data_IF_622473271375
#
_entry.id   IF_622473271375
#
_cell.length_a   1.000
_cell.length_b   1.000
_cell.length_c   1.000
_cell.angle_alpha   90.00
_cell.angle_beta   90.00
_cell.angle_gamma   90.00
#
_symmetry.space_group_name_H-M   'P 1'
#
loop_
_entity.id
_entity.type
_entity.pdbx_description
1 polymer ?
#
# COMPACT_ATOMS: atom_id res chain seq x y z
N UNK A 1 -44.50 -36.61 -31.86
CA UNK A 1 -44.49 -36.58 -29.84
C UNK A 1 -43.78 -37.26 -29.25
N UNK A 2 -42.97 -38.27 -29.51
CA UNK A 2 -41.50 -38.51 -28.67
C UNK A 2 -40.40 -37.70 -28.32
N UNK A 3 -40.17 -36.80 -29.17
CA UNK A 3 -39.30 -35.67 -28.94
C UNK A 3 -39.61 -34.74 -27.81
N UNK A 4 -40.71 -34.46 -27.97
CA UNK A 4 -41.11 -33.64 -26.57
C UNK A 4 -40.85 -34.07 -25.56
N UNK A 5 -41.57 -35.57 -25.14
CA UNK A 5 -41.44 -36.43 -24.06
C UNK A 5 -39.49 -36.58 -23.35
N UNK A 6 -38.68 -36.57 -24.31
CA UNK A 6 -37.41 -36.40 -24.40
C UNK A 6 -36.69 -34.85 -23.19
N UNK A 7 -37.21 -34.11 -24.15
CA UNK A 7 -36.70 -32.40 -24.09
C UNK A 7 -37.48 -32.06 -22.37
N UNK A 8 -38.19 -32.48 -22.10
CA UNK A 8 -39.13 -31.82 -20.91
C UNK A 8 -37.95 -32.33 -19.73
N UNK A 9 -37.78 -33.89 -19.38
CA UNK A 9 -37.37 -34.06 -18.16
C UNK A 9 -35.50 -33.22 -18.46
N UNK A 10 -34.59 -32.78 -19.57
CA UNK A 10 -33.57 -32.34 -20.11
C UNK A 10 -33.75 -30.79 -19.51
N UNK A 11 -35.14 -29.85 -19.49
CA UNK A 11 -35.24 -28.97 -19.70
C UNK A 11 -34.52 -27.94 -17.95
N UNK A 12 -35.21 -28.78 -16.66
CA UNK A 12 -34.82 -28.81 -15.37
C UNK A 12 -33.21 -28.52 -15.16
N UNK A 13 -32.51 -29.04 -16.00
CA UNK A 13 -30.92 -29.76 -16.11
C UNK A 13 -29.98 -28.38 -17.23
N UNK A 14 -30.61 -28.28 -18.48
CA UNK A 14 -30.13 -27.44 -19.23
C UNK A 14 -30.10 -25.51 -18.55
N UNK A 15 -31.28 -25.27 -17.82
CA UNK A 15 -32.08 -24.33 -17.09
C UNK A 15 -30.91 -24.27 -16.13
N UNK A 16 -30.30 -25.56 -15.36
CA UNK A 16 -29.15 -25.59 -13.98
C UNK A 16 -28.24 -25.20 -14.53
N UNK A 17 -27.95 -26.12 -15.51
CA UNK A 17 -26.48 -25.49 -16.27
C UNK A 17 -26.23 -24.37 -16.44
N UNK A 18 -27.29 -24.08 -17.74
CA UNK A 18 -27.41 -22.47 -18.13
C UNK A 18 -27.09 -21.43 -17.20
N UNK A 19 -27.38 -21.53 -15.95
CA UNK A 19 -27.43 -20.75 -14.68
C UNK A 19 -26.54 -20.62 -13.93
N UNK A 20 -25.56 -22.13 -13.93
CA UNK A 20 -24.68 -22.18 -13.50
C UNK A 20 -23.32 -21.47 -14.36
N UNK A 21 -23.47 -21.62 -15.80
CA UNK A 21 -23.03 -21.04 -16.60
C UNK A 21 -22.98 -19.74 -16.89
N UNK A 22 -24.00 -18.88 -16.85
CA UNK A 22 -24.48 -18.31 -16.85
C UNK A 22 -23.60 -16.70 -15.76
N UNK A 23 -23.84 -17.37 -14.36
CA UNK A 23 -22.67 -16.56 -13.87
C UNK A 23 -21.05 -16.80 -13.57
N UNK A 24 -20.71 -18.12 -13.93
CA UNK A 24 -19.58 -18.11 -14.82
C UNK A 24 -19.13 -16.83 -15.63
N UNK A 25 -20.13 -17.01 -16.77
CA UNK A 25 -19.50 -16.27 -18.22
C UNK A 25 -19.85 -14.40 -17.75
N UNK A 26 -20.57 -14.42 -16.48
CA UNK A 26 -20.95 -12.93 -16.10
C UNK A 26 -19.41 -12.77 -15.86
N UNK A 27 -18.85 -13.55 -14.63
CA UNK A 27 -17.78 -12.79 -14.42
C UNK A 27 -16.73 -12.81 -14.85
N UNK A 28 -16.40 -13.59 -15.65
CA UNK A 28 -15.61 -14.14 -17.04
C UNK A 28 -15.66 -12.24 -18.06
N UNK A 29 -17.01 -12.03 -18.49
CA UNK A 29 -17.20 -10.83 -19.10
C UNK A 29 -16.62 -9.23 -18.09
N UNK A 30 -17.14 -9.25 -16.76
CA UNK A 30 -16.59 -8.74 -15.82
C UNK A 30 -15.34 -8.21 -15.93
N UNK A 31 -14.67 -9.14 -15.74
CA UNK A 31 -13.04 -9.63 -16.00
C UNK A 31 -12.50 -8.87 -16.97
N UNK A 32 -13.08 -9.04 -18.30
CA UNK A 32 -12.43 -8.66 -19.60
C UNK A 32 -13.28 -7.04 -19.77
N UNK A 33 -13.70 -7.04 -18.99
CA UNK A 33 -14.28 -5.84 -19.23
C UNK A 33 -13.32 -4.15 -18.53
N UNK A 34 -13.27 -4.88 -17.06
CA UNK A 34 -12.23 -4.48 -16.13
C UNK A 34 -11.03 -4.13 -17.06
N UNK A 35 -10.77 -5.29 -17.31
CA UNK A 35 -9.25 -5.23 -17.82
C UNK A 35 -9.23 -4.69 -19.66
N UNK A 36 -10.46 -4.27 -20.09
CA UNK A 36 -10.23 -3.46 -21.48
C UNK A 36 -10.18 -1.78 -20.79
N UNK A 37 -11.03 -1.74 -20.29
CA UNK A 37 -11.34 -0.09 -19.57
C UNK A 37 -9.93 0.12 -18.65
N UNK A 38 -9.24 -0.77 -18.16
CA UNK A 38 -8.07 -0.49 -17.60
C UNK A 38 -6.52 0.03 -19.14
N UNK A 39 -6.83 -1.51 -20.35
CA UNK A 39 -6.18 -0.70 -21.00
C UNK A 39 -6.17 0.67 -21.85
N UNK A 40 -7.73 0.98 -21.75
CA UNK A 40 -7.75 2.13 -22.42
C UNK A 40 -7.96 3.28 -21.73
N UNK A 41 -8.07 3.21 -20.58
CA UNK A 41 -7.45 3.95 -19.15
C UNK A 41 -5.85 4.83 -19.54
N UNK A 42 -6.07 5.96 -19.27
CA UNK A 42 -4.41 6.53 -19.00
C UNK A 42 -4.00 5.93 -17.98
N UNK A 43 -2.43 6.11 -17.69
CA UNK A 43 -2.00 5.85 -16.30
C UNK A 43 -2.30 6.29 -15.29
N UNK A 44 -1.76 5.60 -14.40
CA UNK A 44 -1.82 6.44 -12.74
C UNK A 44 -2.55 7.23 -12.74
N UNK A 45 -3.54 8.16 -12.22
CA UNK A 45 -3.24 9.53 -12.17
C UNK A 45 -3.74 10.11 -10.89
N UNK A 46 -3.35 10.61 -9.59
CA UNK A 46 -3.83 11.29 -8.54
C UNK A 46 -4.74 12.13 -8.45
N UNK A 47 -4.68 12.98 -9.68
CA UNK A 47 -6.26 13.74 -9.71
C UNK A 47 -7.67 12.90 -9.94
N UNK A 48 -7.54 11.69 -11.17
CA UNK A 48 -8.66 11.54 -11.45
C UNK A 48 -8.79 10.53 -10.02
N UNK A 49 -8.19 9.64 -9.62
CA UNK A 49 -8.63 8.92 -8.51
C UNK A 49 -9.01 9.77 -7.22
N UNK A 50 -8.11 11.24 -7.01
CA UNK A 50 -9.15 12.03 -6.17
C UNK A 50 -10.64 12.38 -6.26
N UNK A 51 -10.84 12.78 -7.65
CA UNK A 51 -12.00 13.36 -7.73
C UNK A 51 -12.82 12.08 -7.60
N UNK A 52 -12.57 10.69 -8.78
CA UNK A 52 -13.73 9.68 -8.48
C UNK A 52 -13.80 9.27 -6.55
N UNK A 53 -12.56 9.58 -5.80
CA UNK A 53 -12.75 8.57 -4.33
C UNK A 53 -13.66 9.71 -3.98
N UNK A 54 -13.10 11.24 -4.07
CA UNK A 54 -13.63 11.75 -3.05
C UNK A 54 -15.38 12.18 -3.32
N UNK A 55 -16.06 11.95 -4.57
CA UNK A 55 -17.26 12.19 -5.47
C UNK A 55 -18.10 11.19 -4.30
N UNK A 56 -17.10 10.02 -4.47
CA UNK A 56 -18.34 8.29 -4.57
C UNK A 56 -17.90 7.96 -3.06
N UNK A 57 -17.13 8.69 -2.23
CA UNK A 57 -16.85 7.42 -0.90
C UNK A 57 -18.14 8.72 0.08
N UNK A 58 -18.66 7.66 1.17
CA UNK A 58 -19.10 8.17 2.18
C UNK A 58 -18.46 9.00 3.43
N UNK A 59 -18.02 10.63 3.42
CA UNK A 59 -17.60 11.52 3.91
C UNK A 59 -17.94 11.44 5.43
N UNK A 60 -16.39 11.28 6.25
CA UNK A 60 -16.77 10.47 7.64
C UNK A 60 -16.45 9.03 8.10
N UNK A 61 -16.53 8.53 6.90
CA UNK A 61 -16.55 6.58 7.20
C UNK A 61 -14.83 6.72 6.05
N UNK A 62 -13.99 6.42 7.16
CA UNK A 62 -12.53 6.01 6.25
C UNK A 62 -12.38 4.49 5.78
N UNK A 63 -13.26 3.79 6.03
CA UNK A 63 -13.87 2.66 5.36
C UNK A 63 -14.17 2.42 4.22
N UNK A 64 -15.32 3.43 3.80
CA UNK A 64 -15.66 3.51 2.67
C UNK A 64 -15.08 4.45 1.85
N UNK A 65 -14.00 5.25 2.96
CA UNK A 65 -12.86 6.19 1.25
C UNK A 65 -12.11 4.88 0.84
N UNK A 66 -11.68 3.74 1.61
CA UNK A 66 -10.96 2.56 1.59
C UNK A 66 -11.28 1.43 0.44
N UNK A 67 -12.53 1.40 0.57
CA UNK A 67 -13.58 0.73 -0.56
C UNK A 67 -13.66 1.43 -1.91
N UNK A 68 -13.84 2.88 -1.52
CA UNK A 68 -14.11 3.18 -3.08
C UNK A 68 -12.52 3.50 -3.99
N UNK A 69 -11.36 3.61 -3.15
CA UNK A 69 -10.03 3.67 -3.68
C UNK A 69 -9.78 1.71 -4.66
N UNK A 70 -10.55 1.16 -3.64
CA UNK A 70 -10.60 -0.47 -3.87
C UNK A 70 -11.91 -0.55 -5.31
N UNK A 71 -12.73 -0.38 -5.46
CA UNK A 71 -13.68 -0.03 -6.35
C UNK A 71 -13.20 0.83 -7.77
N UNK A 72 -12.03 1.93 -7.52
CA UNK A 72 -11.52 3.13 -8.53
C UNK A 72 -10.86 1.89 -9.30
N UNK A 73 -9.49 0.77 -8.45
CA UNK A 73 -8.69 0.42 -8.92
C UNK A 73 -9.21 -1.11 -9.75
N UNK A 74 -10.76 -1.30 -9.16
CA UNK A 74 -11.43 -2.35 -10.25
C UNK A 74 -11.20 -2.11 -12.05
N UNK A 75 -11.33 -0.93 -12.11
CA UNK A 75 -11.64 -0.31 -13.81
C UNK A 75 -10.21 0.63 -14.18
N UNK A 76 -9.93 1.29 -13.29
CA UNK A 76 -8.56 1.92 -13.69
C UNK A 76 -7.15 1.86 -13.02
N UNK A 77 -6.03 2.38 -14.00
CA UNK A 77 -4.79 1.98 -13.31
C UNK A 77 -4.51 2.83 -11.41
N UNK A 78 -4.29 1.86 -11.17
CA UNK A 78 -4.29 2.93 -9.71
C UNK A 78 -2.63 2.84 -8.89
N UNK A 79 -2.31 3.32 -8.07
CA UNK A 79 -1.07 3.36 -7.25
C UNK A 79 -1.29 3.20 -5.82
N UNK A 80 -2.45 2.38 -5.86
CA UNK A 80 -2.85 1.65 -4.62
C UNK A 80 -2.18 0.66 -4.38
N UNK A 81 -1.67 -0.07 -2.94
CA UNK A 81 -1.37 -1.11 -2.68
C UNK A 81 -2.32 -2.15 -2.64
N UNK A 82 -3.68 -1.73 -3.24
CA UNK A 82 -4.74 -2.80 -2.64
C UNK A 82 -5.32 -3.84 -1.53
N UNK A 83 -6.50 -4.08 -1.51
CA UNK A 83 -6.56 -4.63 -0.29
C UNK A 83 -6.16 -6.18 0.23
N UNK A 84 -5.54 -6.80 -0.28
CA UNK A 84 -4.45 -7.83 -0.17
C UNK A 84 -3.33 -7.67 0.62
N UNK A 85 -2.71 -6.49 0.23
CA UNK A 85 -1.51 -5.91 0.30
C UNK A 85 -1.46 -5.11 1.93
N UNK A 86 -2.92 -4.57 1.92
CA UNK A 86 -3.34 -3.20 2.49
C UNK A 86 -4.16 -4.00 4.33
N UNK A 87 -4.32 -5.11 3.80
CA UNK A 87 -4.39 -6.15 5.22
C UNK A 87 -3.02 -6.45 5.72
N UNK A 88 -2.10 -6.70 4.88
CA UNK A 88 -0.70 -7.03 5.68
C UNK A 88 0.02 -6.09 6.59
N UNK A 89 -0.45 -4.94 5.61
CA UNK A 89 0.02 -3.34 6.01
C UNK A 89 -0.92 -3.22 7.61
N UNK A 90 -1.69 -3.51 7.77
CA UNK A 90 -3.18 -3.28 8.83
C UNK A 90 -2.25 -4.28 9.95
N UNK A 91 -1.75 -5.33 9.40
CA UNK A 91 -1.48 -6.30 10.54
C UNK A 91 0.03 -6.21 11.20
N UNK A 92 1.13 -5.41 10.48
CA UNK A 92 1.99 -4.61 10.92
C UNK A 92 1.62 -3.71 11.64
N UNK A 93 1.10 -2.82 11.24
CA UNK A 93 0.73 -2.03 11.80
C UNK A 93 0.00 -1.85 13.69
N UNK A 94 -1.11 -3.25 13.79
CA UNK A 94 -1.27 -3.97 14.92
C UNK A 94 -0.30 -4.52 16.01
N UNK A 95 0.88 -4.99 15.00
CA UNK A 95 1.74 -5.82 15.33
C UNK A 95 2.93 -4.44 16.45
N UNK A 96 3.37 -3.41 16.06
CA UNK A 96 3.90 -2.57 16.46
C UNK A 96 2.97 -1.63 17.63
N UNK A 97 1.41 -1.84 17.74
CA UNK A 97 0.54 -1.12 19.03
C UNK A 97 1.41 -1.28 20.30
N UNK A 98 2.07 -2.24 20.83
CA UNK A 98 2.69 -1.96 22.46
C UNK A 98 4.14 -1.26 22.33
N UNK A 99 4.75 -0.06 21.35
CA UNK A 99 5.39 0.80 21.44
C UNK A 99 4.19 2.08 21.62
N UNK A 100 4.77 3.27 22.83
CA UNK A 100 3.79 4.24 22.88
C UNK A 100 4.18 5.35 23.36
N UNK A 101 4.38 6.60 22.84
CA UNK A 101 3.68 7.12 21.04
C UNK A 101 4.19 6.52 19.70
N UNK A 102 3.05 6.30 19.04
CA UNK A 102 3.61 5.73 17.82
C UNK A 102 3.52 6.12 17.08
N UNK A 103 4.96 6.99 16.15
CA UNK A 103 4.91 7.52 14.98
C UNK A 103 5.19 6.58 13.95
N UNK A 104 4.85 6.83 12.39
CA UNK A 104 4.77 5.90 11.39
C UNK A 104 5.07 7.31 10.35
N UNK A 105 6.46 6.49 9.57
CA UNK A 105 6.59 7.54 8.40
C UNK A 105 6.51 7.03 6.94
N UNK A 106 5.64 7.48 6.31
CA UNK A 106 5.74 7.32 5.15
C UNK A 106 6.51 7.74 3.78
N UNK A 107 7.49 7.12 3.52
CA UNK A 107 8.10 7.43 2.18
C UNK A 107 7.33 7.45 1.01
N UNK A 108 6.42 8.46 0.61
CA UNK A 108 5.71 8.74 -0.68
C UNK A 108 3.94 8.03 -0.09
N UNK A 109 3.70 9.33 -0.05
CA UNK A 109 2.01 9.39 -0.18
C UNK A 109 1.49 9.60 -1.86
N UNK A 110 0.45 8.72 -2.34
CA UNK A 110 -0.10 9.05 -3.13
C UNK A 110 -1.18 9.54 -3.05
N UNK A 111 -2.25 9.18 -3.20
CA UNK A 111 -3.79 9.27 -2.79
C UNK A 111 -4.26 9.42 -1.38
N UNK A 112 -3.32 9.40 -0.43
CA UNK A 112 -4.21 9.10 0.66
C UNK A 112 -4.33 7.28 0.98
N UNK A 113 -4.25 6.34 0.25
CA UNK A 113 -4.93 5.11 0.59
C UNK A 113 -4.13 4.89 1.48
N UNK A 114 -2.52 4.62 1.45
CA UNK A 114 -1.81 3.95 2.78
C UNK A 114 -2.44 4.61 3.79
N UNK A 115 -1.75 5.94 3.75
CA UNK A 115 -2.21 7.39 4.77
C UNK A 115 -3.20 6.86 5.58
N UNK A 116 -4.47 6.58 5.36
CA UNK A 116 -5.60 6.40 6.08
C UNK A 116 -5.15 4.82 6.44
N UNK A 117 -4.95 3.91 6.18
CA UNK A 117 -5.42 2.48 6.27
C UNK A 117 -3.97 2.76 7.82
N UNK A 118 -2.80 3.50 7.43
CA UNK A 118 -1.82 3.53 8.48
C UNK A 118 -2.81 4.59 9.62
N UNK A 119 -3.85 5.48 9.71
CA UNK A 119 -3.85 6.02 10.43
C UNK A 119 -5.29 5.75 11.21
N UNK A 120 -6.11 4.80 10.48
CA UNK A 120 -6.67 4.36 11.16
C UNK A 120 -6.80 3.47 12.56
N UNK A 121 -5.35 2.56 12.17
CA UNK A 121 -4.88 2.14 13.47
C UNK A 121 -4.05 2.46 14.37
N UNK A 122 -3.39 4.03 13.97
CA UNK A 122 -3.06 4.14 15.47
C UNK A 122 -3.36 4.56 16.34
N UNK A 123 -2.90 4.17 17.58
CA UNK A 123 -3.46 4.78 18.77
C UNK A 123 -3.65 6.29 18.93
N UNK A 124 -4.49 6.85 20.22
CA UNK A 124 -4.88 7.97 20.78
C UNK A 124 -2.98 8.59 20.82
N UNK A 125 -3.34 10.04 20.42
CA UNK A 125 -1.96 9.73 20.10
C UNK A 125 -0.59 10.19 19.18
N UNK A 126 -1.04 9.05 18.42
CA UNK A 126 -0.15 8.33 17.73
C UNK A 126 -0.09 9.04 16.05
N UNK A 127 0.58 9.58 15.51
CA UNK A 127 1.00 10.51 14.24
C UNK A 127 1.86 9.83 13.16
N UNK A 128 1.20 10.29 11.92
CA UNK A 128 1.69 9.62 10.40
C UNK A 128 2.42 11.06 10.32
N UNK A 129 3.68 10.48 9.92
CA UNK A 129 4.49 11.71 8.78
C UNK A 129 4.77 11.32 7.63
N UNK A 130 4.04 12.00 6.00
CA UNK A 130 3.98 11.69 4.99
C UNK A 130 4.97 12.52 4.34
N UNK A 131 5.49 11.90 3.07
CA UNK A 131 6.68 12.46 2.22
C UNK A 131 5.37 12.67 0.74
N UNK A 132 5.47 13.63 0.65
CA UNK A 132 4.81 13.55 -0.96
C UNK A 132 5.54 14.16 -1.99
N UNK A 133 5.59 14.29 -3.12
CA UNK A 133 6.19 14.13 -4.37
C UNK A 133 6.09 15.37 -4.55
N UNK A 134 4.77 16.75 -4.95
CA UNK A 134 4.37 17.49 -5.25
C UNK A 134 3.30 18.30 -4.22
N UNK A 135 3.15 20.09 -4.55
CA UNK A 135 2.41 20.09 -3.55
C UNK A 135 0.57 19.59 -3.80
N UNK A 136 0.78 19.81 -5.61
CA UNK A 136 -0.82 18.98 -5.74
C UNK A 136 -1.15 17.95 -5.08
N UNK A 137 -0.42 16.82 -4.99
CA UNK A 137 -0.36 15.57 -4.74
C UNK A 137 -0.69 16.07 -3.35
N UNK A 138 0.24 16.58 -2.41
CA UNK A 138 -0.33 17.22 -1.13
C UNK A 138 -1.90 17.66 -0.93
N UNK A 139 -2.03 18.23 -1.27
CA UNK A 139 -3.54 18.78 -1.40
C UNK A 139 -4.51 17.97 -1.42
N UNK A 140 -4.69 17.36 -2.60
CA UNK A 140 -5.25 16.44 -2.84
C UNK A 140 -5.17 15.43 -1.96
N UNK A 141 -4.15 14.55 -0.91
CA UNK A 141 -4.04 13.67 -0.23
C UNK A 141 -4.56 14.51 1.11
N UNK A 142 -4.29 15.80 1.22
CA UNK A 142 -4.96 16.10 2.70
C UNK A 142 -6.59 16.23 2.41
N UNK A 143 -7.16 16.79 1.56
CA UNK A 143 -8.74 16.22 1.41
C UNK A 143 -9.20 14.99 1.60
N UNK A 144 -8.46 14.09 0.85
CA UNK A 144 -8.91 13.05 1.37
C UNK A 144 -8.70 12.63 3.02
N UNK A 145 -7.89 12.74 3.47
CA UNK A 145 -7.35 12.09 5.19
C UNK A 145 -9.08 13.26 5.85
N UNK A 146 -8.92 14.21 5.33
CA UNK A 146 -10.00 14.91 5.70
C UNK A 146 -11.34 14.21 5.78
N UNK A 147 -11.90 13.85 4.26
CA UNK A 147 -13.18 12.90 5.00
C UNK A 147 -13.03 11.80 5.18
N UNK A 148 -11.73 11.09 5.48
CA UNK A 148 -11.57 9.76 6.73
C UNK A 148 -12.18 9.92 7.94
N UNK A 149 -12.40 11.50 7.87
CA UNK A 149 -12.49 11.75 9.69
C UNK A 149 -11.22 11.47 10.74
N UNK A 150 -9.95 11.67 10.18
CA UNK A 150 -8.40 11.78 11.09
C UNK A 150 -8.54 13.77 11.11
N UNK A 151 -7.89 13.83 11.80
CA UNK A 151 -7.49 15.43 11.97
C UNK A 151 -6.26 15.92 11.29
N UNK A 152 -6.24 16.64 10.96
CA UNK A 152 -5.40 17.28 10.32
C UNK A 152 -3.42 17.59 11.73
N UNK A 153 -3.72 17.73 12.54
CA UNK A 153 -3.03 17.67 13.56
C UNK A 153 -2.42 16.29 13.84
N UNK A 154 -3.03 14.89 13.02
CA UNK A 154 -2.19 13.77 13.52
C UNK A 154 -1.70 13.42 12.13
N UNK A 155 -1.46 14.36 11.02
CA UNK A 155 -0.37 13.98 9.85
C UNK A 155 -0.02 15.24 9.41
N UNK A 156 1.68 14.85 8.88
CA UNK A 156 2.44 16.38 9.21
C UNK A 156 3.12 15.87 7.64
N UNK A 157 2.91 16.36 6.82
CA UNK A 157 2.70 16.52 5.14
C UNK A 157 4.40 16.65 4.79
N UNK A 158 5.28 16.70 4.34
CA UNK A 158 6.81 16.79 3.92
C UNK A 158 6.89 16.52 2.54
N UNK A 159 8.03 17.52 2.08
CA UNK A 159 8.49 17.38 0.80
C UNK A 159 9.90 16.81 0.60
N UNK A 160 10.07 15.62 -0.24
CA UNK A 160 10.90 15.01 -0.57
C UNK A 160 11.98 14.42 0.75
N UNK A 161 12.80 13.42 0.58
CA UNK A 161 12.76 12.32 1.79
C UNK A 161 14.23 12.99 2.24
N UNK A 162 15.15 13.26 1.33
CA UNK A 162 16.34 14.54 1.41
C UNK A 162 16.40 15.36 2.58
N UNK A 163 15.60 16.36 2.24
CA UNK A 163 14.66 17.12 2.63
C UNK A 163 14.32 16.68 4.31
N UNK A 164 13.75 16.10 3.94
CA UNK A 164 12.35 15.94 4.87
C UNK A 164 13.37 15.14 6.37
N UNK A 165 13.98 14.02 5.96
CA UNK A 165 14.90 13.29 7.15
C UNK A 165 15.49 14.20 8.04
N UNK A 166 16.56 14.44 7.63
CA UNK A 166 17.49 15.52 8.68
C UNK A 166 16.94 16.34 9.37
N UNK A 167 15.39 17.07 9.45
CA UNK A 167 14.20 17.87 9.60
C UNK A 167 13.62 16.53 11.17
N UNK A 168 13.63 15.41 10.98
CA UNK A 168 12.52 14.82 11.70
C UNK A 168 13.09 14.54 13.20
N UNK A 169 13.88 14.62 13.80
CA UNK A 169 14.21 14.83 14.72
C UNK A 169 13.78 15.95 15.45
N UNK A 170 14.05 17.49 15.56
CA UNK A 170 13.42 18.30 15.50
C UNK A 170 12.20 18.68 15.62
N UNK A 171 11.48 17.81 14.77
CA UNK A 171 9.75 17.42 14.83
C UNK A 171 9.63 16.36 15.73
N UNK A 172 10.22 15.68 15.97
CA UNK A 172 10.11 14.71 16.93
C UNK A 172 9.76 15.48 18.40
N UNK A 173 10.99 15.78 18.36
CA UNK A 173 11.30 16.18 20.07
C UNK A 173 10.22 17.24 20.18
N UNK A 174 9.95 17.96 19.47
CA UNK A 174 8.68 19.03 19.82
C UNK A 174 6.98 18.38 19.59
N UNK A 175 7.12 17.38 19.09
CA UNK A 175 5.89 16.38 19.59
C UNK A 175 5.87 15.56 20.96
N UNK A 176 7.42 15.85 21.69
CA UNK A 176 7.48 15.20 22.95
C UNK A 176 7.92 13.86 22.71
N UNK A 177 8.34 13.49 22.23
CA UNK A 177 8.72 12.18 21.48
C UNK A 177 10.29 11.96 21.89
N UNK A 178 10.84 11.26 22.16
CA UNK A 178 12.39 11.07 21.95
C UNK A 178 12.68 9.16 21.49
N UNK A 179 11.62 8.79 21.33
CA UNK A 179 11.48 7.11 21.26
C UNK A 179 11.73 6.79 19.28
N UNK A 180 11.80 7.74 19.02
CA UNK A 180 11.95 7.11 17.48
C UNK A 180 10.88 7.04 16.56
N UNK A 181 11.24 6.46 15.38
CA UNK A 181 9.99 6.29 14.45
C UNK A 181 9.66 4.93 14.50
N UNK A 182 8.40 4.09 14.72
CA UNK A 182 8.15 2.62 15.18
C UNK A 182 7.77 1.77 13.79
N UNK A 183 7.26 2.52 12.83
CA UNK A 183 7.42 1.89 11.74
C UNK A 183 7.86 2.60 9.87
N UNK A 184 8.80 2.34 9.38
CA UNK A 184 8.61 3.28 8.16
C UNK A 184 7.87 1.97 7.01
N UNK A 185 7.15 2.90 6.41
CA UNK A 185 6.60 2.65 4.97
C UNK A 185 7.38 3.44 3.72
N UNK A 186 7.89 2.39 2.98
CA UNK A 186 8.39 3.10 1.76
C UNK A 186 7.95 2.27 0.77
N UNK A 187 6.95 3.19 -0.24
CA UNK A 187 6.43 3.50 -1.39
C UNK A 187 6.96 3.80 -2.44
N UNK A 188 8.28 3.95 -2.37
CA UNK A 188 8.76 5.30 -3.06
C UNK A 188 9.49 4.75 -3.87
N UNK A 189 10.44 5.55 -4.98
CA UNK A 189 11.50 4.72 -5.97
C UNK A 189 12.63 3.89 -5.14
N UNK A 190 12.24 2.44 -5.27
CA UNK A 190 13.44 1.36 -5.07
C UNK A 190 14.50 1.69 -5.15
N UNK A 191 14.70 2.75 -5.87
CA UNK A 191 16.44 3.36 -6.34
C UNK A 191 17.10 4.38 -5.21
N UNK A 192 16.06 4.41 -4.38
CA UNK A 192 16.33 5.78 -3.52
C UNK A 192 15.79 4.74 -1.93
N UNK A 193 15.41 3.66 -1.57
CA UNK A 193 15.18 2.73 -0.09
C UNK A 193 16.47 2.70 0.44
N UNK A 194 17.51 2.18 -0.18
CA UNK A 194 19.16 2.25 0.47
C UNK A 194 19.50 3.79 1.29
N UNK A 195 19.10 4.76 0.16
CA UNK A 195 20.04 5.83 0.60
C UNK A 195 18.71 6.45 1.58
N UNK A 196 17.91 6.26 1.39
CA UNK A 196 16.88 7.01 2.55
C UNK A 196 16.93 6.38 4.12
N UNK A 197 16.78 4.66 4.19
CA UNK A 197 17.45 4.34 5.12
C UNK A 197 18.49 4.46 5.67
N UNK A 198 19.92 4.64 4.97
CA UNK A 198 21.10 4.95 5.87
C UNK A 198 21.32 6.43 5.88
N UNK A 199 19.55 7.22 5.49
CA UNK A 199 20.06 8.89 6.75
C UNK A 199 19.12 8.71 7.84
N UNK A 200 17.83 7.92 7.38
CA UNK A 200 16.63 7.33 8.92
C UNK A 200 17.85 6.75 10.38
N UNK A 201 18.76 5.95 9.65
CA UNK A 201 20.69 5.61 10.57
C UNK A 201 21.25 6.62 10.77
N UNK A 202 21.97 6.99 9.94
CA UNK A 202 22.27 8.83 10.25
C UNK A 202 22.22 9.68 11.42
N UNK A 203 20.21 9.53 11.16
CA UNK A 203 19.97 10.69 12.12
C UNK A 203 19.79 10.11 13.28
N UNK A 204 19.41 8.65 13.08
CA UNK A 204 19.16 8.23 14.46
C UNK A 204 17.75 7.88 15.05
N UNK A 205 16.75 8.31 13.74
CA UNK A 205 15.18 8.71 13.51
C UNK A 205 14.59 7.26 13.83
N UNK A 206 15.26 5.90 13.60
CA UNK A 206 14.64 4.67 14.21
C UNK A 206 14.95 4.01 15.82
N UNK A 207 13.56 4.11 16.09
CA UNK A 207 13.30 3.81 17.45
C UNK A 207 14.33 2.29 18.17
N UNK A 208 14.86 3.07 19.13
CA UNK A 208 15.65 1.92 20.02
C UNK A 208 15.48 0.77 20.32
N UNK A 209 14.11 0.63 20.81
CA UNK A 209 13.25 -0.23 21.62
C UNK A 209 12.88 -1.31 20.18
N UNK A 210 12.99 -0.73 19.05
CA UNK A 210 12.55 -1.40 17.69
C UNK A 210 11.46 -0.96 16.73
N UNK A 211 12.22 -0.90 15.52
CA UNK A 211 11.54 -0.41 14.44
C UNK A 211 11.22 -1.43 13.15
N UNK A 212 9.77 -1.56 12.62
CA UNK A 212 9.49 -1.87 11.68
C UNK A 212 9.55 -1.23 10.15
N UNK A 213 10.14 -2.07 9.41
CA UNK A 213 10.07 -1.65 7.89
C UNK A 213 9.47 -1.99 6.87
N UNK A 214 8.58 -1.98 6.40
CA UNK A 214 7.94 -2.34 5.20
C UNK A 214 8.03 -1.94 3.85
N UNK A 215 8.56 -2.38 2.98
CA UNK A 215 9.02 -2.10 1.72
C UNK A 215 7.84 -2.54 0.72
N UNK A 216 7.65 -2.14 -0.11
CA UNK A 216 6.93 -1.98 -1.50
C UNK A 216 7.40 -2.59 -2.28
N UNK A 217 7.20 -3.68 -3.06
CA UNK A 217 8.50 -3.52 -4.19
C UNK A 217 7.65 -3.41 -5.74
N UNK A 218 8.46 -2.68 -6.50
CA UNK A 218 7.39 -2.47 -7.81
C UNK A 218 7.27 -3.54 -8.82
N UNK A 219 6.38 -4.00 -9.46
CA UNK A 219 6.00 -4.76 -10.10
C UNK A 219 5.84 -6.29 -9.41
N UNK A 220 6.31 -6.26 -8.40
CA UNK A 220 5.45 -7.81 -7.28
C UNK A 220 4.84 -7.05 -6.73
N UNK A 221 2.76 -7.39 -6.72
CA UNK A 221 2.09 -6.14 -6.20
C UNK A 221 1.59 -7.08 -5.41
N UNK A 222 2.09 -8.16 -4.80
CA UNK A 222 1.91 -9.28 -3.64
C UNK A 222 3.27 -9.20 -2.74
N UNK A 223 4.25 -8.10 -2.60
CA UNK A 223 5.72 -8.37 -2.34
C UNK A 223 5.83 -7.28 -1.27
N UNK A 224 4.62 -7.46 0.30
CA UNK A 224 5.11 -6.29 1.30
C UNK A 224 6.36 -7.32 2.19
N UNK A 225 7.74 -6.62 2.10
CA UNK A 225 8.95 -7.04 2.87
C UNK A 225 8.64 -6.51 4.48
N UNK A 226 9.08 -7.22 5.22
CA UNK A 226 8.67 -6.47 6.80
C UNK A 226 10.32 -7.19 7.24
N UNK A 227 10.63 -5.98 7.86
CA UNK A 227 11.96 -5.82 8.43
C UNK A 227 11.82 -5.19 9.77
N UNK A 228 11.50 -6.35 11.02
CA UNK A 228 11.96 -6.06 12.37
C UNK A 228 13.63 -5.68 13.08
N UNK A 229 14.14 -4.34 13.30
CA UNK A 229 15.02 -4.12 13.31
C UNK A 229 15.65 -4.77 15.11
N UNK A 230 16.09 -5.06 15.30
CA UNK A 230 16.26 -5.36 16.74
C UNK A 230 17.61 -4.24 17.11
N UNK A 231 17.38 -3.95 18.59
CA UNK A 231 18.36 -3.26 19.11
C UNK A 231 19.50 -2.70 18.85
N UNK A 232 19.89 -4.17 18.20
CA UNK A 232 21.66 -4.05 18.64
C UNK A 232 22.58 -4.32 17.17
N UNK A 233 22.18 -4.31 15.84
CA UNK A 233 22.58 -4.77 14.76
C UNK A 233 22.77 -4.01 13.39
N UNK A 234 23.00 -2.38 13.48
CA UNK A 234 22.16 -1.54 12.81
C UNK A 234 22.75 -1.65 11.22
N UNK A 235 24.06 -1.60 11.16
CA UNK A 235 24.86 -1.89 9.65
C UNK A 235 24.18 -3.36 8.87
N UNK A 236 24.35 -4.27 9.24
CA UNK A 236 24.21 -5.34 8.76
C UNK A 236 23.17 -6.23 8.43
N UNK A 237 21.60 -5.30 9.01
CA UNK A 237 20.32 -5.88 8.82
C UNK A 237 20.42 -4.79 7.37
N UNK A 238 20.13 -3.63 7.46
CA UNK A 238 20.20 -2.69 6.04
C UNK A 238 21.32 -3.15 5.16
N UNK A 239 21.92 -3.69 5.57
CA UNK A 239 22.82 -4.16 3.87
C UNK A 239 22.28 -5.09 3.23
N UNK A 240 21.64 -5.91 4.38
CA UNK A 240 21.02 -7.59 3.51
C UNK A 240 20.19 -7.04 3.14
N UNK A 241 19.10 -6.07 3.50
CA UNK A 241 17.31 -5.11 2.88
C UNK A 241 17.85 -4.85 1.57
N UNK A 242 19.31 -3.96 1.94
CA UNK A 242 20.19 -3.17 0.09
C UNK A 242 20.19 -4.11 -0.49
N UNK A 243 20.31 -5.57 -0.22
CA UNK A 243 21.46 -6.75 -1.00
C UNK A 243 20.32 -7.33 -1.84
N UNK A 244 19.45 -7.13 -0.83
CA UNK A 244 18.06 -7.91 -1.74
C UNK A 244 16.88 -7.17 -2.57
N UNK A 245 16.93 -5.63 -1.93
CA UNK A 245 16.10 -4.96 -2.72
C UNK A 245 16.91 -4.47 -4.41
N UNK A 246 18.35 -4.14 -3.97
CA UNK A 246 18.99 -4.76 -5.49
C UNK A 246 19.18 -5.94 -6.03
N UNK A 247 19.17 -6.94 -5.54
CA UNK A 247 19.12 -8.68 -6.41
C UNK A 247 17.87 -8.40 -6.83
N UNK A 248 16.92 -7.72 -6.41
CA UNK A 248 15.24 -8.09 -6.98
C UNK A 248 15.08 -7.01 -8.50
N UNK A 249 16.06 -5.43 -7.83
CA UNK A 249 16.10 -4.73 -8.93
C UNK A 249 16.59 -4.69 -10.61
N UNK A 250 17.77 -5.84 -9.34
CA UNK A 250 18.65 -6.61 -10.93
C UNK A 250 18.18 -7.99 -11.66
N UNK A 251 17.43 -8.64 -10.92
CA UNK A 251 16.96 -10.11 -11.72
C UNK A 251 16.10 -9.58 -12.66
N UNK A 252 15.20 -8.24 -12.49
CA UNK A 252 13.99 -7.34 -13.65
C UNK A 252 14.64 -7.24 -14.76
N UNK A 253 16.21 -6.86 -14.73
CA UNK A 253 16.51 -6.51 -15.99
C UNK A 253 17.14 -7.79 -17.03
N UNK A 254 17.45 -9.28 -16.43
CA UNK A 254 17.73 -10.27 -16.74
C UNK A 254 16.73 -11.24 -17.52
N UNK A 255 15.22 -10.50 -17.44
CA UNK A 255 14.51 -11.23 -18.53
C UNK A 255 14.50 -10.62 -19.84
N UNK A 256 15.61 -10.48 -20.54
CA UNK A 256 15.87 -10.87 -21.93
C UNK A 256 16.06 -12.42 -21.95
N UNK A 257 15.71 -13.23 -21.60
CA UNK A 257 15.68 -14.73 -22.14
C UNK A 257 16.57 -15.32 -20.46
N UNK A 258 16.08 -16.56 -20.40
CA UNK A 258 16.67 -17.54 -19.93
C UNK A 258 16.79 -17.57 -18.09
N UNK A 259 16.29 -18.22 -17.53
CA UNK A 259 15.81 -19.86 -17.10
C UNK A 259 14.97 -19.84 -15.55
N UNK A 260 13.86 -20.45 -15.69
CA UNK A 260 13.23 -20.87 -14.73
C UNK A 260 14.06 -21.73 -13.97
N UNK A 261 13.82 -21.85 -12.53
CA UNK A 261 14.51 -22.87 -11.61
C UNK A 261 14.79 -22.08 -10.49
N UNK A 262 14.05 -22.65 -9.52
CA UNK A 262 14.82 -22.84 -7.78
C UNK A 262 14.55 -21.20 -7.39
N UNK A 263 13.87 -20.45 -6.64
CA UNK A 263 14.62 -21.19 -4.43
C UNK A 263 12.73 -20.76 -4.04
N UNK A 264 12.26 -21.86 -3.19
CA UNK A 264 11.32 -21.62 -2.54
C UNK A 264 12.10 -21.17 -1.08
N UNK A 265 11.35 -20.29 -0.49
CA UNK A 265 11.14 -20.01 1.24
C UNK A 265 10.06 -19.30 1.68
N UNK A 266 9.65 -19.70 2.99
CA UNK A 266 8.34 -19.34 3.19
C UNK A 266 8.34 -18.33 4.15
N UNK A 267 6.63 -17.61 3.88
CA UNK A 267 6.07 -16.75 4.63
C UNK A 267 6.02 -17.20 6.18
N UNK A 268 5.99 -15.94 6.86
CA UNK A 268 5.07 -16.08 8.24
C UNK A 268 3.67 -15.26 8.20
#
# INVERSE_FOLDING_TARGET
MWLIALLVPLLPTIFMVSSLYCGKVSILCHQALAWALRLVGGGACVKSTHVFVFSNCTHGKGDSVLETFDLYAETHQSLCIGPQIGEILDDVVKSVKSVRPLWVLELRMHCGYSSGRLLRLLPHGGGLITVVLDPVTADLGEEIILVTSFKQSQVQFLHSSAEAIPTLNSFLESEGTSDGINLVLMDHDSQQYLLDLLALEREELLCPSGCTVALLVPKDPKALYISSHPPIHTHIHTLVMASYIVATATLGRTDRGEAAGHWRHRAL
#
